data_IF_639442797793
#
_entry.id   IF_639442797793
#
_cell.length_a   1.000
_cell.length_b   1.000
_cell.length_c   1.000
_cell.angle_alpha   90.00
_cell.angle_beta   90.00
_cell.angle_gamma   90.00
#
_symmetry.space_group_name_H-M   'P 1'
#
loop_
_entity.id
_entity.type
_entity.pdbx_description
1 polymer ?
#
# COMPACT_ATOMS: atom_id res chain seq x y z
N UNK A 1 -42.98 26.58 30.71
CA UNK A 1 -42.31 25.75 29.63
C UNK A 1 -43.60 25.05 28.69
N UNK A 2 -44.31 24.16 29.73
CA UNK A 2 -45.10 23.27 29.11
C UNK A 2 -46.40 24.16 28.29
N UNK A 3 -46.37 25.15 28.85
CA UNK A 3 -47.48 26.00 27.55
C UNK A 3 -46.90 26.82 26.84
N UNK A 4 -45.14 26.77 26.18
CA UNK A 4 -45.31 26.92 25.18
C UNK A 4 -44.88 25.60 24.28
N UNK A 5 -44.97 24.47 24.91
CA UNK A 5 -44.84 23.49 24.40
C UNK A 5 -46.17 23.06 23.87
N UNK A 6 -47.21 23.64 24.70
CA UNK A 6 -48.80 23.56 24.06
C UNK A 6 -49.12 24.15 22.85
N UNK A 7 -48.54 25.55 22.71
CA UNK A 7 -48.66 26.67 21.97
C UNK A 7 -48.16 26.57 20.53
N UNK A 8 -47.19 25.70 20.89
CA UNK A 8 -45.90 25.33 19.37
C UNK A 8 -46.78 23.72 19.07
N UNK A 9 -47.53 23.15 19.48
CA UNK A 9 -48.35 21.94 19.12
C UNK A 9 -49.72 22.52 18.20
N UNK A 10 -50.49 23.51 19.00
CA UNK A 10 -51.24 24.39 18.73
C UNK A 10 -50.72 25.24 17.25
N UNK A 11 -49.55 25.13 16.94
CA UNK A 11 -48.88 26.46 16.05
C UNK A 11 -49.75 27.94 15.86
N UNK A 12 -49.27 28.58 17.04
CA UNK A 12 -49.88 29.38 17.48
C UNK A 12 -48.36 29.96 18.15
N UNK A 13 -47.81 29.39 17.93
CA UNK A 13 -46.39 30.28 19.01
C UNK A 13 -45.57 31.04 17.53
N UNK A 14 -44.76 31.95 18.35
CA UNK A 14 -44.02 33.21 17.17
C UNK A 14 -42.71 32.35 17.17
N UNK A 15 -41.88 32.69 15.90
CA UNK A 15 -40.55 32.66 15.23
C UNK A 15 -39.66 32.30 16.39
N UNK A 16 -39.56 33.60 17.44
CA UNK A 16 -38.88 34.23 18.02
C UNK A 16 -39.03 32.66 19.58
N UNK A 17 -40.21 32.70 19.55
CA UNK A 17 -40.26 31.68 20.77
C UNK A 17 -40.06 30.38 20.46
N UNK A 18 -40.35 30.15 19.49
CA UNK A 18 -39.93 28.41 18.85
C UNK A 18 -38.25 28.65 18.70
N UNK A 19 -37.48 29.79 18.43
CA UNK A 19 -35.74 29.31 18.17
C UNK A 19 -36.03 29.28 20.09
N UNK A 20 -36.50 30.23 20.93
CA UNK A 20 -36.66 30.03 22.49
C UNK A 20 -36.64 28.14 23.31
N UNK A 21 -37.93 27.95 22.58
CA UNK A 21 -38.07 26.01 22.81
C UNK A 21 -37.03 25.52 22.49
N UNK A 22 -36.66 26.13 21.30
CA UNK A 22 -35.16 24.77 20.57
C UNK A 22 -34.23 24.85 21.51
N UNK A 23 -33.71 26.44 22.23
CA UNK A 23 -32.90 26.10 23.19
C UNK A 23 -33.04 25.66 24.44
N UNK A 24 -34.04 25.56 25.05
CA UNK A 24 -34.26 25.01 25.94
C UNK A 24 -34.23 23.29 25.46
N UNK A 25 -35.04 22.91 24.54
CA UNK A 25 -34.62 21.38 24.53
C UNK A 25 -33.50 20.82 23.99
N UNK A 26 -32.50 21.38 23.78
CA UNK A 26 -31.24 21.69 23.81
C UNK A 26 -30.47 21.46 24.94
N UNK A 27 -30.57 22.39 26.05
CA UNK A 27 -30.66 21.92 26.78
C UNK A 27 -30.45 20.89 27.98
N UNK A 28 -29.85 20.82 28.80
CA UNK A 28 -29.99 19.75 29.80
C UNK A 28 -30.90 19.54 30.83
N UNK A 29 -31.89 20.66 30.82
CA UNK A 29 -32.86 20.33 31.60
C UNK A 29 -33.96 19.62 30.51
N UNK A 30 -33.98 20.55 29.02
CA UNK A 30 -34.89 20.35 28.83
C UNK A 30 -34.71 18.26 27.93
N UNK A 31 -33.51 17.90 28.78
CA UNK A 31 -33.47 16.53 27.86
C UNK A 31 -34.19 15.24 28.89
N UNK A 32 -34.82 15.68 29.71
CA UNK A 32 -35.60 15.47 30.65
C UNK A 32 -36.80 14.98 29.95
N UNK A 33 -37.57 13.09 29.97
CA UNK A 33 -38.26 12.20 29.87
C UNK A 33 -39.57 13.46 29.47
N UNK A 34 -40.26 14.14 30.61
CA UNK A 34 -41.00 14.83 30.44
C UNK A 34 -41.26 15.46 28.79
N UNK A 35 -39.96 16.03 28.04
CA UNK A 35 -40.02 16.89 26.81
C UNK A 35 -39.90 15.92 25.99
N UNK A 36 -39.61 14.17 25.95
CA UNK A 36 -39.37 13.41 24.66
C UNK A 36 -40.24 13.73 23.71
N UNK A 37 -41.17 14.07 23.80
CA UNK A 37 -42.62 14.01 22.58
C UNK A 37 -42.29 15.37 21.76
N UNK A 38 -42.26 16.42 22.78
CA UNK A 38 -41.65 18.00 22.00
C UNK A 38 -39.97 18.09 21.63
N UNK A 39 -39.27 17.56 21.87
CA UNK A 39 -38.07 17.09 21.05
C UNK A 39 -38.00 16.07 20.06
N UNK A 40 -39.23 14.83 20.03
CA UNK A 40 -39.19 13.99 18.75
C UNK A 40 -39.81 14.92 17.69
N UNK A 41 -40.56 15.87 17.95
CA UNK A 41 -41.09 16.84 16.83
C UNK A 41 -39.96 17.90 15.99
N UNK A 42 -39.96 18.22 17.51
CA UNK A 42 -39.07 19.78 17.70
C UNK A 42 -37.14 19.17 16.63
N UNK A 43 -37.03 18.16 17.47
CA UNK A 43 -35.38 17.50 17.26
C UNK A 43 -35.07 17.03 16.13
N UNK A 44 -35.88 16.80 14.98
CA UNK A 44 -35.32 16.35 13.87
C UNK A 44 -34.42 17.69 13.32
N UNK A 45 -34.83 18.92 13.49
CA UNK A 45 -33.70 19.93 12.86
C UNK A 45 -32.89 19.83 14.00
N UNK A 46 -32.61 19.30 14.98
CA UNK A 46 -31.35 19.38 15.75
C UNK A 46 -30.61 18.68 15.62
N UNK A 47 -31.03 16.96 15.69
CA UNK A 47 -30.35 15.65 16.04
C UNK A 47 -29.66 15.53 14.77
N UNK A 48 -30.81 15.59 13.07
CA UNK A 48 -30.49 15.15 11.90
C UNK A 48 -28.74 15.97 11.83
N UNK A 49 -28.26 17.21 11.64
CA UNK A 49 -27.13 17.75 11.66
C UNK A 49 -25.94 17.09 12.28
N UNK A 50 -26.15 16.54 13.60
CA UNK A 50 -25.01 16.18 14.65
C UNK A 50 -24.63 14.55 13.91
N UNK A 51 -25.79 13.54 13.50
CA UNK A 51 -25.65 12.58 13.07
C UNK A 51 -25.11 12.36 11.70
N UNK A 52 -25.32 12.97 10.96
CA UNK A 52 -25.03 13.65 9.59
C UNK A 52 -23.79 13.72 9.37
N UNK A 53 -22.97 14.61 10.08
CA UNK A 53 -21.84 14.90 10.39
C UNK A 53 -20.64 13.37 11.21
N UNK A 54 -21.77 12.89 12.26
CA UNK A 54 -20.87 11.80 12.70
C UNK A 54 -20.89 10.84 11.76
N UNK A 55 -21.79 10.48 10.81
CA UNK A 55 -21.84 9.22 9.61
C UNK A 55 -20.97 9.68 8.37
N UNK A 56 -20.47 11.41 7.99
CA UNK A 56 -19.67 11.48 7.48
C UNK A 56 -18.28 10.84 7.76
N UNK A 57 -18.09 11.54 8.89
CA UNK A 57 -16.65 11.18 9.59
C UNK A 57 -16.62 9.81 9.83
N UNK A 58 -17.50 8.76 10.23
CA UNK A 58 -16.09 7.40 10.11
C UNK A 58 -16.82 6.89 8.81
N UNK A 59 -17.32 7.50 7.66
CA UNK A 59 -17.11 6.85 6.78
C UNK A 59 -15.64 7.63 5.89
N UNK A 60 -15.22 8.66 6.14
CA UNK A 60 -14.01 9.27 5.36
C UNK A 60 -12.87 8.63 6.70
N UNK A 61 -12.99 8.54 7.77
CA UNK A 61 -11.69 7.16 8.84
C UNK A 61 -11.91 5.87 8.40
N UNK A 62 -13.09 5.10 7.81
CA UNK A 62 -13.05 3.72 7.56
C UNK A 62 -12.25 3.66 5.69
N UNK A 63 -12.23 4.83 4.96
CA UNK A 63 -12.03 4.86 3.58
C UNK A 63 -10.14 5.18 3.81
N UNK A 64 -9.54 5.97 4.63
CA UNK A 64 -8.17 6.58 5.35
C UNK A 64 -7.66 5.30 5.41
N UNK A 65 -8.30 4.52 6.74
CA UNK A 65 -7.81 3.36 7.03
C UNK A 65 -7.27 2.30 5.48
N UNK A 66 -8.26 2.12 5.17
CA UNK A 66 -8.11 0.98 4.01
C UNK A 66 -7.18 1.42 2.88
N UNK A 67 -6.84 2.78 2.64
CA UNK A 67 -6.09 3.51 1.60
C UNK A 67 -4.53 3.09 2.28
N UNK A 68 -4.48 3.21 3.60
CA UNK A 68 -2.96 3.11 4.11
C UNK A 68 -3.05 1.36 4.54
N UNK A 69 -3.93 0.46 4.70
CA UNK A 69 -3.81 -1.00 4.18
C UNK A 69 -2.98 -1.76 2.62
N UNK A 70 -3.99 -0.58 1.73
CA UNK A 70 -3.80 -1.11 0.60
C UNK A 70 -2.00 -0.33 0.41
N UNK A 71 -2.01 0.37 0.64
CA UNK A 71 -0.20 1.17 0.47
C UNK A 71 0.63 0.18 0.72
N UNK A 72 0.53 -0.21 1.94
CA UNK A 72 1.35 -1.41 2.72
C UNK A 72 1.41 -2.76 2.38
N UNK A 73 0.24 -3.66 1.76
CA UNK A 73 0.06 -4.38 0.83
C UNK A 73 0.93 -4.62 -0.33
N UNK A 74 0.87 -3.28 -1.21
CA UNK A 74 1.38 -2.88 -2.48
C UNK A 74 3.04 -2.78 -2.32
N UNK A 75 3.47 -2.47 -1.01
CA UNK A 75 5.02 -2.04 -0.64
C UNK A 75 5.78 -3.73 -0.65
N UNK A 76 4.55 -4.60 0.47
CA UNK A 76 5.26 -6.30 0.86
C UNK A 76 5.35 -6.49 -0.86
N UNK A 77 4.35 -6.55 -1.74
CA UNK A 77 3.67 -7.19 -3.19
C UNK A 77 5.80 -6.81 -3.67
N UNK A 78 5.69 -5.58 -4.11
CA UNK A 78 6.59 -5.24 -4.64
C UNK A 78 7.90 -5.46 -4.38
N UNK A 79 8.41 -5.91 -3.04
CA UNK A 79 9.70 -6.12 -2.29
C UNK A 79 9.51 -7.41 -2.76
N UNK A 80 8.70 -8.04 -2.47
CA UNK A 80 8.71 -9.83 -3.06
C UNK A 80 9.04 -10.03 -4.02
N UNK A 81 8.28 -9.25 -5.38
CA UNK A 81 8.61 -9.30 -6.28
C UNK A 81 9.81 -9.06 -6.81
N UNK A 82 10.86 -8.13 -6.25
CA UNK A 82 12.08 -7.74 -6.33
C UNK A 82 12.59 -8.63 -6.01
N UNK A 83 12.72 -9.38 -5.13
CA UNK A 83 13.54 -9.96 -4.52
C UNK A 83 13.60 -11.98 -5.05
N UNK A 84 12.06 -12.56 -5.44
CA UNK A 84 12.52 -13.48 -6.36
C UNK A 84 13.06 -13.31 -7.92
N UNK A 85 12.67 -11.96 -8.38
CA UNK A 85 13.43 -11.38 -9.68
C UNK A 85 14.93 -11.85 -9.81
N UNK A 86 15.54 -11.26 -8.36
CA UNK A 86 17.21 -10.65 -8.66
C UNK A 86 17.29 -12.56 -8.25
N UNK A 87 16.77 -13.39 -7.02
CA UNK A 87 17.54 -14.64 -7.39
C UNK A 87 16.96 -15.36 -8.50
N UNK A 88 15.62 -14.99 -9.43
CA UNK A 88 15.60 -16.54 -10.18
C UNK A 88 17.22 -15.84 -11.43
N UNK A 89 17.32 -14.49 -11.68
CA UNK A 89 18.64 -13.59 -12.51
C UNK A 89 19.58 -14.25 -12.07
N UNK A 90 19.83 -14.18 -10.65
CA UNK A 90 21.09 -14.94 -10.23
C UNK A 90 21.46 -16.69 -11.00
N UNK A 91 20.60 -17.55 -10.58
CA UNK A 91 20.21 -18.74 -11.21
C UNK A 91 20.55 -19.05 -13.10
N UNK A 92 20.37 -17.95 -13.78
CA UNK A 92 20.34 -17.94 -15.23
C UNK A 92 21.99 -17.42 -15.43
N UNK A 93 22.79 -16.65 -14.49
CA UNK A 93 23.86 -16.36 -14.69
C UNK A 93 25.20 -17.13 -14.13
N UNK A 94 24.77 -18.78 -14.42
CA UNK A 94 26.03 -19.68 -14.26
C UNK A 94 27.12 -20.38 -15.55
N UNK A 95 28.11 -19.24 -15.03
CA UNK A 95 29.19 -19.95 -16.23
C UNK A 95 29.90 -21.62 -15.65
N UNK A 96 29.65 -22.13 -16.62
CA UNK A 96 29.61 -23.60 -16.58
C UNK A 96 30.94 -24.29 -17.62
N UNK A 97 32.23 -24.57 -17.09
CA UNK A 97 33.46 -24.89 -17.64
C UNK A 97 33.67 -26.43 -17.57
N UNK A 98 34.18 -27.40 -17.93
CA UNK A 98 34.77 -28.17 -17.76
C UNK A 98 36.48 -28.48 -17.97
N UNK A 99 36.87 -28.34 -16.77
CA UNK A 99 38.47 -28.52 -16.67
C UNK A 99 38.40 -30.00 -16.01
N UNK A 100 39.57 -31.09 -17.27
CA UNK A 100 39.75 -32.36 -16.68
C UNK A 100 39.01 -33.34 -16.82
N UNK A 101 37.63 -32.96 -17.33
CA UNK A 101 36.64 -34.14 -17.47
C UNK A 101 35.74 -33.68 -16.65
N UNK A 102 35.94 -32.48 -15.33
CA UNK A 102 35.29 -32.39 -13.77
C UNK A 102 34.42 -30.92 -13.84
N UNK A 103 33.55 -30.78 -14.04
CA UNK A 103 32.23 -29.59 -14.47
C UNK A 103 32.73 -28.51 -12.92
N UNK A 104 33.06 -27.75 -13.67
CA UNK A 104 33.52 -26.31 -12.51
C UNK A 104 32.33 -25.26 -12.70
N UNK A 105 31.74 -24.53 -11.83
CA UNK A 105 30.71 -23.78 -11.90
C UNK A 105 31.11 -22.23 -11.20
N UNK A 106 31.96 -22.67 -10.48
CA UNK A 106 32.66 -20.94 -9.71
C UNK A 106 32.94 -19.97 -10.70
N UNK A 107 32.48 -18.73 -10.96
CA UNK A 107 32.77 -18.08 -12.12
C UNK A 107 34.26 -16.84 -12.11
N UNK A 108 34.60 -16.81 -10.97
CA UNK A 108 35.96 -16.81 -10.66
C UNK A 108 37.55 -17.40 -11.22
N UNK A 109 36.79 -18.71 -10.83
CA UNK A 109 38.02 -20.27 -11.29
C UNK A 109 37.82 -20.43 -12.82
N UNK A 110 36.54 -20.11 -13.30
CA UNK A 110 36.34 -20.41 -14.83
C UNK A 110 37.03 -19.19 -15.18
N UNK A 111 36.60 -18.06 -15.35
CA UNK A 111 37.14 -16.75 -15.79
C UNK A 111 38.56 -16.91 -15.86
N UNK A 112 39.36 -17.09 -14.66
CA UNK A 112 40.60 -17.00 -14.35
C UNK A 112 41.40 -18.06 -15.17
N UNK A 113 40.80 -19.35 -15.12
CA UNK A 113 41.51 -20.49 -16.24
C UNK A 113 41.08 -19.52 -17.86
N UNK A 114 40.53 -18.99 -18.33
CA UNK A 114 40.40 -18.29 -19.48
C UNK A 114 40.94 -17.65 -19.90
N UNK A 115 41.71 -16.94 -18.70
CA UNK A 115 42.77 -15.60 -18.95
C UNK A 115 44.11 -16.41 -18.88
N UNK A 116 43.60 -17.62 -17.87
CA UNK A 116 45.31 -18.31 -18.33
C UNK A 116 45.42 -18.98 -20.09
N UNK A 117 44.84 -19.61 -20.30
CA UNK A 117 44.58 -20.05 -21.56
C UNK A 117 44.70 -18.72 -22.59
N UNK A 118 44.27 -18.04 -22.98
CA UNK A 118 44.28 -16.62 -23.22
C UNK A 118 45.52 -16.30 -23.58
N UNK A 119 45.95 -16.29 -22.47
CA UNK A 119 47.75 -15.47 -21.95
C UNK A 119 48.38 -16.85 -22.59
N UNK A 120 47.98 -17.78 -22.71
CA UNK A 120 49.20 -19.03 -23.45
C UNK A 120 48.93 -18.97 -24.58
N UNK A 121 47.69 -18.62 -25.04
CA UNK A 121 47.64 -19.01 -26.51
C UNK A 121 48.39 -17.20 -27.39
N UNK A 122 48.07 -16.22 -26.60
CA UNK A 122 49.23 -15.08 -27.23
C UNK A 122 50.14 -15.06 -26.86
N UNK A 123 51.09 -15.37 -25.78
CA UNK A 123 52.33 -15.21 -25.61
C UNK A 123 53.05 -16.46 -26.30
N UNK A 124 52.81 -17.58 -26.67
CA UNK A 124 53.19 -18.55 -27.65
C UNK A 124 53.03 -18.15 -29.22
N UNK A 125 52.81 -16.59 -29.58
CA UNK A 125 53.11 -16.46 -30.66
C UNK A 125 54.66 -16.70 -31.94
N UNK A 126 54.44 -17.54 -32.25
CA UNK A 126 55.69 -17.72 -33.84
C UNK A 126 55.45 -19.41 -33.76
N UNK A 127 54.95 -20.14 -33.39
CA UNK A 127 55.11 -21.76 -33.37
C UNK A 127 54.17 -22.20 -33.87
N UNK A 128 53.03 -21.60 -34.47
CA UNK A 128 52.01 -22.58 -34.89
C UNK A 128 52.26 -22.48 -36.35
N UNK A 129 52.72 -21.70 -37.23
CA UNK A 129 52.67 -21.82 -38.67
C UNK A 129 53.94 -22.88 -38.88
N UNK A 130 55.20 -23.38 -37.93
CA UNK A 130 56.18 -24.43 -38.18
C UNK A 130 55.64 -25.89 -37.84
N UNK A 131 54.81 -25.98 -36.76
CA UNK A 131 54.37 -26.84 -36.04
C UNK A 131 53.07 -27.34 -37.34
N UNK A 132 52.15 -26.63 -38.16
CA UNK A 132 51.41 -26.79 -39.26
C UNK A 132 52.05 -27.37 -40.30
N UNK A 133 53.47 -26.60 -40.48
CA UNK A 133 53.45 -27.24 -41.83
C UNK A 133 54.77 -28.30 -42.08
N UNK A 134 55.37 -28.48 -40.15
CA UNK A 134 55.84 -30.02 -40.10
C UNK A 134 54.58 -31.11 -40.14
N UNK A 135 53.57 -30.79 -40.05
CA UNK A 135 52.68 -32.33 -39.75
C UNK A 135 51.82 -31.93 -41.59
N UNK A 136 51.82 -31.21 -41.87
CA UNK A 136 50.97 -30.98 -43.14
C UNK A 136 51.57 -30.79 -44.82
N UNK A 137 53.04 -30.12 -44.52
CA UNK A 137 53.89 -29.62 -45.31
C UNK A 137 54.86 -31.48 -45.88
N UNK A 138 54.62 -31.46 -46.94
CA UNK A 138 55.20 -32.85 -47.92
C UNK A 138 56.17 -32.12 -48.87
#
# INVERSE_FOLDING_TARGET
>A
MNEYIKRYFDGTLSEAEELRLKDFLSSPEGQAPEYSEARAVMGYFAVGKSLSRKKTNEYSRKRSRRAVWLRVAAAVCAGIFITLGVSVYNKENVCVAYVGGQKVTDREVVMNDVDCILADLFSGGTDVDEQLNEIFGK
#
